data_IF_153976030623
#
_entry.id   IF_153976030623
#
_cell.length_a   1.000
_cell.length_b   1.000
_cell.length_c   1.000
_cell.angle_alpha   90.00
_cell.angle_beta   90.00
_cell.angle_gamma   90.00
#
_symmetry.space_group_name_H-M   'P 1'
#
loop_
_entity.id
_entity.type
_entity.pdbx_description
1 polymer ?
#
# COMPACT_ATOMS: atom_id res chain seq x y z
N UNK A 1 9.86 -3.15 -9.06
CA UNK A 1 9.08 -3.23 -8.22
C UNK A 1 9.16 -2.29 -6.97
N UNK A 2 7.59 -1.76 -6.89
CA UNK A 2 7.23 -0.45 -6.55
C UNK A 2 8.38 -0.56 -4.58
N UNK A 3 9.16 0.36 -4.57
CA UNK A 3 9.47 1.01 -2.97
C UNK A 3 8.61 1.60 -2.30
N UNK A 4 8.24 0.73 -1.47
CA UNK A 4 7.57 1.86 -0.18
C UNK A 4 8.24 2.53 1.01
N UNK A 5 7.82 3.64 0.88
CA UNK A 5 8.68 5.10 1.38
C UNK A 5 7.97 5.16 2.59
N UNK A 6 7.93 5.47 4.00
CA UNK A 6 7.39 5.61 5.06
C UNK A 6 8.56 6.71 5.98
N UNK A 7 7.64 7.64 6.69
CA UNK A 7 8.14 8.95 7.45
C UNK A 7 7.21 8.49 8.79
N UNK A 8 7.89 7.91 10.05
CA UNK A 8 7.51 7.93 11.10
C UNK A 8 8.25 9.22 12.00
N UNK A 9 7.24 10.07 12.74
CA UNK A 9 7.65 10.91 13.34
C UNK A 9 7.40 10.55 14.97
N UNK A 10 8.44 11.31 15.76
CA UNK A 10 8.50 11.29 16.98
C UNK A 10 7.15 12.51 17.81
N UNK A 11 6.35 12.00 18.61
CA UNK A 11 5.73 13.05 19.38
C UNK A 11 5.85 12.78 20.94
N UNK A 12 7.14 13.69 21.95
CA UNK A 12 7.32 13.61 23.27
C UNK A 12 7.04 14.87 23.94
N UNK A 13 6.56 14.23 25.05
CA UNK A 13 5.49 14.68 26.34
C UNK A 13 7.09 14.39 27.55
N UNK A 14 7.94 15.42 27.62
CA UNK A 14 9.09 15.29 29.08
C UNK A 14 8.96 16.75 29.85
N UNK A 15 9.42 16.18 31.20
CA UNK A 15 9.76 17.55 32.08
C UNK A 15 10.93 17.99 31.57
N UNK A 16 11.91 16.96 31.00
CA UNK A 16 13.46 17.14 30.81
C UNK A 16 13.70 17.20 29.37
N UNK A 17 14.71 18.28 29.31
CA UNK A 17 15.42 18.05 27.72
C UNK A 17 15.75 16.33 27.15
N UNK A 18 15.08 16.62 26.05
CA UNK A 18 16.24 15.47 25.37
C UNK A 18 17.19 15.53 24.61
N UNK A 19 18.33 14.28 25.07
CA UNK A 19 19.58 14.45 24.74
C UNK A 19 19.76 13.09 23.24
N UNK A 20 19.00 12.41 23.45
CA UNK A 20 19.33 11.23 21.87
C UNK A 20 18.33 10.62 21.81
N UNK A 21 17.70 10.30 20.21
CA UNK A 21 17.04 9.56 20.00
C UNK A 21 18.15 8.49 19.06
N UNK A 22 16.94 7.45 19.07
CA UNK A 22 17.43 6.22 18.86
C UNK A 22 16.34 4.97 18.49
N UNK A 23 16.27 5.10 16.73
CA UNK A 23 15.49 4.18 16.31
C UNK A 23 16.21 3.01 15.71
N UNK A 24 15.59 1.88 16.15
CA UNK A 24 16.15 0.36 15.72
C UNK A 24 14.43 -0.24 15.04
N UNK A 25 15.02 -1.56 14.39
CA UNK A 25 13.93 -2.33 13.63
C UNK A 25 13.97 -3.51 15.17
N UNK A 26 13.25 -3.76 15.62
CA UNK A 26 12.93 -4.93 16.51
C UNK A 26 12.62 -6.50 15.62
N UNK A 27 11.33 -6.08 14.25
CA UNK A 27 10.99 -7.25 13.80
C UNK A 27 10.87 -7.26 12.90
N UNK A 28 10.56 -7.78 11.78
CA UNK A 28 10.11 -7.60 10.35
C UNK A 28 11.01 -8.36 9.54
N UNK A 29 10.96 -7.90 7.65
CA UNK A 29 11.89 -7.93 6.69
C UNK A 29 13.10 -7.06 6.73
N UNK A 30 13.97 -7.25 6.00
CA UNK A 30 15.11 -6.20 5.52
C UNK A 30 14.59 -4.64 5.70
N UNK A 31 14.50 -3.36 5.86
CA UNK A 31 14.11 -2.34 5.35
C UNK A 31 15.85 -1.50 5.87
N UNK A 32 15.72 -0.62 5.23
CA UNK A 32 16.85 0.26 5.24
C UNK A 32 16.12 1.96 6.13
N UNK A 33 16.50 1.84 7.19
CA UNK A 33 16.92 3.26 8.04
C UNK A 33 17.53 4.58 7.33
N UNK A 34 17.38 5.83 7.50
CA UNK A 34 17.78 6.98 7.50
C UNK A 34 16.98 7.44 8.46
N UNK A 35 18.28 8.80 9.21
CA UNK A 35 17.70 9.87 10.26
C UNK A 35 17.33 9.16 11.36
N UNK A 36 18.12 7.69 11.52
CA UNK A 36 17.24 6.90 12.66
C UNK A 36 18.13 7.60 14.29
N UNK A 37 18.84 8.43 14.15
CA UNK A 37 19.12 9.60 15.41
C UNK A 37 18.23 10.80 15.78
N UNK A 38 17.41 10.64 14.81
CA UNK A 38 16.25 12.03 14.80
C UNK A 38 14.92 11.83 15.25
N UNK A 39 14.59 12.71 15.58
CA UNK A 39 12.55 12.85 15.74
C UNK A 39 11.93 12.19 14.94
N UNK A 40 12.65 11.85 13.69
CA UNK A 40 11.54 11.60 12.23
C UNK A 40 12.85 10.67 11.61
N UNK A 41 12.22 9.26 11.87
CA UNK A 41 13.15 8.46 10.98
C UNK A 41 12.19 7.94 9.53
N UNK A 42 12.98 8.28 8.50
CA UNK A 42 12.58 7.73 6.77
C UNK A 42 13.35 6.45 6.98
N UNK A 43 12.22 5.48 6.39
CA UNK A 43 12.41 3.86 6.36
C UNK A 43 11.96 3.66 5.05
N UNK A 44 13.06 3.02 4.41
CA UNK A 44 13.10 2.67 2.62
C UNK A 44 13.03 1.48 2.27
N UNK A 45 12.65 0.74 1.38
CA UNK A 45 12.98 -0.85 0.60
C UNK A 45 12.11 -1.73 1.82
N UNK A 46 10.74 -1.26 1.92
CA UNK A 46 9.98 -2.15 2.43
C UNK A 46 9.47 -3.15 1.61
N UNK A 47 9.67 -4.34 1.92
CA UNK A 47 8.88 -5.48 1.45
C UNK A 47 7.61 -5.90 1.88
N UNK A 48 6.57 -6.22 1.40
CA UNK A 48 5.03 -7.06 1.79
C UNK A 48 5.80 -7.92 3.41
N UNK A 49 4.89 -7.37 4.60
CA UNK A 49 5.30 -8.15 5.74
C UNK A 49 4.53 -7.25 7.02
N UNK A 50 5.43 -7.31 8.23
CA UNK A 50 4.78 -6.64 9.17
C UNK A 50 6.49 -6.42 10.10
N UNK A 51 6.33 -5.17 10.29
CA UNK A 51 7.88 -4.86 10.79
C UNK A 51 7.20 -4.08 12.16
N UNK A 52 8.48 -4.13 13.24
CA UNK A 52 8.31 -3.54 14.22
C UNK A 52 9.64 -1.99 14.62
N UNK A 53 9.67 -1.20 14.70
CA UNK A 53 10.18 -0.20 15.18
C UNK A 53 10.26 0.70 16.71
N UNK A 54 11.00 0.54 17.26
CA UNK A 54 11.14 1.26 18.20
C UNK A 54 11.94 2.27 18.27
N UNK A 55 11.45 3.34 18.97
CA UNK A 55 12.06 4.81 19.11
C UNK A 55 12.76 4.56 20.80
N UNK A 56 13.82 4.84 20.90
CA UNK A 56 14.66 4.85 22.47
C UNK A 56 14.93 6.18 22.43
N UNK A 57 14.52 6.82 23.71
CA UNK A 57 15.15 8.52 23.89
C UNK A 57 15.56 8.13 24.95
N UNK A 58 16.84 9.05 25.13
CA UNK A 58 17.29 9.43 27.12
C UNK A 58 16.82 11.03 26.94
N UNK A 59 16.74 11.51 28.28
CA UNK A 59 17.07 12.57 28.44
C UNK A 59 18.46 13.27 28.85
N UNK A 60 18.19 14.89 29.30
CA UNK A 60 19.23 15.38 29.89
C UNK A 60 20.02 14.61 31.27
N UNK A 61 18.63 13.66 31.87
CA UNK A 61 19.50 12.92 33.00
C UNK A 61 19.88 11.53 32.90
N UNK A 62 19.94 11.43 31.95
CA UNK A 62 20.09 9.67 30.90
C UNK A 62 18.70 8.44 31.72
N UNK A 63 17.80 9.02 31.89
CA UNK A 63 16.76 8.41 32.22
C UNK A 63 16.53 8.22 30.49
N UNK A 64 16.18 6.60 30.20
CA UNK A 64 15.50 6.12 28.82
C UNK A 64 13.84 5.79 28.84
N UNK A 65 13.19 6.23 27.85
CA UNK A 65 12.01 5.47 27.52
C UNK A 65 12.04 5.26 26.13
N UNK A 66 10.93 4.26 26.08
CA UNK A 66 11.17 3.69 24.93
C UNK A 66 9.32 3.25 24.08
N UNK A 67 9.01 3.51 22.90
CA UNK A 67 7.61 3.26 22.28
C UNK A 67 7.66 2.61 20.87
N UNK A 68 7.18 1.83 20.83
CA UNK A 68 7.36 0.92 19.25
C UNK A 68 5.81 1.10 18.46
N UNK A 69 6.09 0.98 17.35
CA UNK A 69 5.05 1.33 16.02
C UNK A 69 5.01 0.29 15.31
N UNK A 70 3.64 -0.64 15.14
CA UNK A 70 3.58 -1.51 14.32
C UNK A 70 3.43 -0.92 12.72
N UNK A 71 4.23 -1.56 11.36
CA UNK A 71 3.87 -1.26 9.67
C UNK A 71 3.58 -2.18 9.75
N UNK A 72 2.61 -2.54 8.91
CA UNK A 72 1.67 -3.16 7.61
C UNK A 72 2.35 -3.16 6.38
N UNK A 73 2.64 -3.85 5.63
CA UNK A 73 2.87 -3.76 4.19
C UNK A 73 2.32 -4.40 3.19
N UNK A 74 0.96 -4.34 2.78
CA UNK A 74 0.04 -5.48 2.32
C UNK A 74 0.67 -5.86 1.02
N UNK A 75 0.52 -6.87 0.76
CA UNK A 75 0.85 -6.92 -0.79
C UNK A 75 -0.20 -5.90 -1.67
N UNK A 76 0.83 -5.36 -3.24
CA UNK A 76 0.16 -5.17 -4.05
C UNK A 76 -1.04 -5.55 -4.85
N UNK A 77 -2.47 -5.19 -4.63
CA UNK A 77 -3.98 -5.48 -5.38
C UNK A 77 -3.55 -5.47 -6.89
N UNK A 78 -3.40 -6.72 -7.64
CA UNK A 78 -3.21 -6.82 -9.12
C UNK A 78 -4.81 -6.37 -9.77
N UNK A 79 -4.19 -4.82 -10.33
CA UNK A 79 -5.37 -4.76 -10.84
C UNK A 79 -5.42 -5.61 -12.25
N UNK A 80 -6.71 -6.69 -12.53
CA UNK A 80 -6.67 -7.87 -13.93
C UNK A 80 -7.77 -6.77 -14.82
N UNK A 81 -7.39 -6.92 -16.07
CA UNK A 81 -7.91 -5.90 -16.99
C UNK A 81 -9.37 -6.35 -17.11
N UNK A 82 -10.33 -5.81 -17.43
CA UNK A 82 -11.61 -6.38 -17.60
C UNK A 82 -11.86 -7.47 -18.75
N UNK A 83 -12.59 -8.32 -19.15
CA UNK A 83 -12.19 -9.31 -19.72
C UNK A 83 -14.07 -9.13 -20.71
N UNK A 84 -13.71 -8.85 -21.81
CA UNK A 84 -15.46 -8.30 -22.98
C UNK A 84 -14.95 -9.61 -23.84
N UNK A 85 -16.77 -9.89 -24.25
CA UNK A 85 -16.88 -11.26 -24.85
C UNK A 85 -18.28 -10.38 -25.74
N UNK A 86 -18.27 -10.79 -26.73
CA UNK A 86 -19.10 -10.20 -27.64
C UNK A 86 -20.37 -10.99 -27.95
N UNK A 87 -20.13 -12.50 -27.48
CA UNK A 87 -21.13 -13.44 -28.18
C UNK A 87 -21.05 -14.28 -29.84
N UNK A 88 -21.54 -15.14 -29.56
CA UNK A 88 -21.43 -15.43 -31.48
C UNK A 88 -21.72 -14.42 -32.08
N UNK A 89 -20.71 -14.47 -33.49
CA UNK A 89 -20.82 -14.10 -34.95
C UNK A 89 -22.54 -14.39 -35.48
N UNK A 90 -23.20 -13.82 -35.81
CA UNK A 90 -24.47 -13.67 -36.11
C UNK A 90 -24.72 -13.56 -37.58
N UNK A 91 -25.43 -14.19 -38.73
CA UNK A 91 -25.66 -14.38 -39.92
C UNK A 91 -27.31 -14.66 -39.79
N UNK A 92 -27.81 -13.48 -40.71
CA UNK A 92 -28.88 -12.77 -41.03
C UNK A 92 -29.34 -13.24 -42.46
N UNK A 93 -30.43 -13.67 -42.82
CA UNK A 93 -30.95 -13.94 -43.96
C UNK A 93 -32.18 -12.91 -44.47
N UNK A 94 -32.74 -12.56 -45.60
CA UNK A 94 -33.84 -11.88 -45.52
C UNK A 94 -35.19 -12.68 -45.93
N UNK A 95 -36.34 -11.95 -45.60
CA UNK A 95 -36.24 -10.57 -44.90
C UNK A 95 -36.13 -9.86 -43.83
N UNK A 96 -35.14 -10.46 -42.70
CA UNK A 96 -35.06 -10.52 -41.23
C UNK A 96 -33.80 -9.35 -41.50
N UNK A 97 -34.08 -8.03 -41.03
CA UNK A 97 -32.78 -6.97 -41.41
C UNK A 97 -32.83 -6.34 -39.80
N UNK A 98 -33.09 -7.81 -38.91
CA UNK A 98 -32.24 -7.28 -37.51
C UNK A 98 -31.78 -8.57 -36.62
N UNK A 99 -30.91 -8.20 -35.86
CA UNK A 99 -30.12 -9.19 -34.84
C UNK A 99 -29.97 -8.16 -33.54
N UNK A 100 -30.10 -9.25 -32.18
CA UNK A 100 -29.89 -8.55 -31.15
C UNK A 100 -28.36 -9.46 -30.72
N UNK A 101 -27.50 -8.36 -30.21
CA UNK A 101 -26.10 -9.10 -29.46
C UNK A 101 -26.06 -8.51 -28.52
N UNK A 102 -25.99 -10.22 -27.59
CA UNK A 102 -25.54 -9.74 -26.38
C UNK A 102 -24.34 -9.45 -25.74
N UNK A 103 -23.49 -8.73 -25.52
CA UNK A 103 -22.78 -8.77 -24.64
C UNK A 103 -21.76 -8.93 -23.39
N UNK A 104 -20.72 -9.64 -22.85
CA UNK A 104 -20.88 -9.77 -21.25
C UNK A 104 -19.32 -9.71 -21.27
N UNK A 105 -19.11 -8.33 -20.00
CA UNK A 105 -18.10 -8.31 -19.62
C UNK A 105 -17.97 -9.01 -18.04
N UNK A 106 -16.70 -9.40 -17.84
CA UNK A 106 -16.58 -10.29 -16.65
C UNK A 106 -15.24 -9.26 -16.42
N UNK A 107 -15.51 -8.94 -14.98
CA UNK A 107 -14.44 -8.20 -14.10
C UNK A 107 -13.69 -9.09 -12.94
N UNK A 108 -12.81 -9.80 -12.39
CA UNK A 108 -12.01 -10.37 -11.58
C UNK A 108 -11.89 -10.32 -10.25
N UNK A 109 -11.79 -8.51 -10.22
CA UNK A 109 -11.39 -8.01 -8.97
C UNK A 109 -12.16 -6.52 -8.58
N UNK A 110 -13.15 -6.83 -9.03
CA UNK A 110 -13.77 -5.13 -9.45
C UNK A 110 -15.49 -5.39 -10.03
N UNK A 111 -16.01 -4.40 -9.52
CA UNK A 111 -17.53 -4.11 -10.80
C UNK A 111 -16.97 -3.20 -11.80
N UNK A 112 -17.27 -3.96 -13.35
CA UNK A 112 -17.09 -3.27 -14.27
C UNK A 112 -17.60 -1.28 -14.38
N UNK A 113 -16.88 -0.62 -14.62
CA UNK A 113 -17.20 0.94 -14.18
C UNK A 113 -17.74 1.54 -15.38
N UNK A 114 -17.91 1.19 -16.58
CA UNK A 114 -18.76 1.29 -17.07
C UNK A 114 -18.44 0.32 -18.69
N UNK A 115 -20.00 0.58 -19.65
CA UNK A 115 -20.10 0.26 -21.01
C UNK A 115 -19.96 1.69 -21.74
N UNK A 116 -19.46 1.90 -22.63
CA UNK A 116 -19.42 2.32 -23.72
C UNK A 116 -19.79 1.72 -25.02
N UNK A 117 -21.30 1.98 -25.63
CA UNK A 117 -21.22 1.69 -26.72
C UNK A 117 -21.08 2.58 -27.85
N UNK A 118 -20.02 3.18 -29.02
CA UNK A 118 -20.07 3.50 -29.93
C UNK A 118 -20.73 3.77 -31.08
N UNK A 119 -21.26 4.51 -31.55
CA UNK A 119 -22.49 4.35 -32.80
C UNK A 119 -21.43 4.98 -33.74
#
# INVERSE_FOLDING_TARGET
MPTSDITLNSTISSANPITTYAWTKQSGPTATLANANTPTLSVSKLVEGTYIFRLTITDNKGSQVYDEVKVSVLPQEVNNAPKVDAGIDQVIVPPTNFVVIEGKGIDGDGSIVSYSWKR
#
